data_IF_139183164756
#
_entry.id   IF_139183164756
#
_cell.length_a   1.000
_cell.length_b   1.000
_cell.length_c   1.000
_cell.angle_alpha   90.00
_cell.angle_beta   90.00
_cell.angle_gamma   90.00
#
_symmetry.space_group_name_H-M   'P 1'
#
loop_
_entity.id
_entity.type
_entity.pdbx_description
1 polymer ?
#
# COMPACT_ATOMS: atom_id res chain seq x y z
N UNK A 1 38.06 -9.00 -10.83
CA UNK A 1 36.73 -9.35 -10.30
C UNK A 1 36.34 -9.92 -9.27
N UNK A 2 35.49 -9.58 -8.11
CA UNK A 2 35.66 -9.91 -6.77
C UNK A 2 34.22 -10.74 -7.26
N UNK A 3 34.08 -12.46 -7.08
CA UNK A 3 32.84 -12.86 -7.08
C UNK A 3 32.58 -13.24 -5.53
N UNK A 4 31.06 -11.88 -5.14
CA UNK A 4 30.40 -12.28 -4.52
C UNK A 4 29.55 -13.28 -4.19
N UNK A 5 30.09 -14.66 -3.58
CA UNK A 5 28.80 -15.61 -3.23
C UNK A 5 27.83 -15.74 -2.45
N UNK A 6 26.62 -15.63 -3.09
CA UNK A 6 25.23 -15.50 -2.06
C UNK A 6 25.31 -16.84 -1.65
N UNK A 7 24.42 -16.57 -0.43
CA UNK A 7 23.90 -18.04 0.32
C UNK A 7 22.14 -17.80 -0.36
N UNK A 8 22.05 -19.29 -0.62
CA UNK A 8 20.04 -19.31 -0.98
C UNK A 8 20.30 -20.01 0.75
N UNK A 9 19.04 -19.10 1.15
CA UNK A 9 18.86 -19.61 2.77
C UNK A 9 17.22 -19.76 2.42
N UNK A 10 16.49 -21.27 2.79
CA UNK A 10 15.40 -21.36 2.89
C UNK A 10 15.03 -21.27 4.64
N UNK A 11 13.78 -21.57 4.63
CA UNK A 11 12.89 -21.24 5.95
C UNK A 11 12.62 -23.11 6.49
N UNK A 12 12.94 -22.96 7.08
CA UNK A 12 12.06 -24.65 7.60
C UNK A 12 11.01 -24.60 8.55
N UNK A 13 9.12 -24.00 8.73
CA UNK A 13 8.76 -23.45 9.48
C UNK A 13 8.06 -24.67 10.00
N UNK A 14 8.45 -25.14 11.49
CA UNK A 14 7.11 -25.70 11.88
C UNK A 14 5.43 -25.16 11.51
N UNK A 15 4.61 -26.13 11.87
CA UNK A 15 3.00 -25.69 11.76
C UNK A 15 2.73 -24.71 12.21
N UNK A 16 3.32 -23.90 13.58
CA UNK A 16 2.68 -22.65 14.02
C UNK A 16 3.34 -21.60 13.62
N UNK A 17 4.37 -21.49 13.36
CA UNK A 17 5.60 -20.71 11.84
C UNK A 17 4.38 -20.42 10.71
N UNK A 18 3.98 -21.37 10.01
CA UNK A 18 3.85 -21.43 8.49
C UNK A 18 2.37 -21.29 9.00
N UNK A 19 1.78 -21.46 9.80
CA UNK A 19 0.58 -20.74 9.89
C UNK A 19 0.42 -19.10 10.18
N UNK A 20 1.32 -18.74 10.93
CA UNK A 20 1.56 -17.78 10.97
C UNK A 20 2.12 -16.33 9.85
N UNK A 21 3.28 -17.31 9.19
CA UNK A 21 3.66 -16.78 8.22
C UNK A 21 2.35 -16.54 7.03
N UNK A 22 1.66 -17.24 6.82
CA UNK A 22 0.27 -17.36 5.91
C UNK A 22 -0.39 -16.24 6.12
N UNK A 23 -1.01 -15.74 7.76
CA UNK A 23 -1.40 -14.66 7.90
C UNK A 23 -0.82 -13.63 7.66
N UNK A 24 0.32 -13.59 8.12
CA UNK A 24 0.82 -12.78 7.86
C UNK A 24 0.75 -12.05 6.03
N UNK A 25 0.99 -12.35 5.53
CA UNK A 25 0.95 -12.70 3.94
C UNK A 25 -0.33 -12.32 3.55
N UNK A 26 -1.46 -13.11 4.15
CA UNK A 26 -2.66 -12.34 3.96
C UNK A 26 -3.51 -11.08 4.19
N UNK A 27 -2.69 -10.74 5.37
CA UNK A 27 -2.66 -8.98 5.95
C UNK A 27 -1.54 -8.29 5.16
N UNK A 28 -0.89 -8.68 4.71
CA UNK A 28 0.23 -8.07 3.83
C UNK A 28 -0.80 -7.07 2.53
N UNK A 29 -1.15 -8.78 1.70
CA UNK A 29 -1.57 -8.48 0.46
C UNK A 29 -3.07 -7.65 1.13
N UNK A 30 -4.20 -7.84 1.62
CA UNK A 30 -5.10 -7.39 2.33
C UNK A 30 -5.02 -6.03 2.31
N UNK A 31 -3.81 -5.34 3.23
CA UNK A 31 -3.69 -3.93 3.00
C UNK A 31 -2.92 -3.02 2.18
N UNK A 32 -2.04 -3.73 1.41
CA UNK A 32 -1.82 -3.41 -0.11
C UNK A 32 -3.18 -3.34 -0.86
N UNK A 33 -4.00 -4.19 -0.92
CA UNK A 33 -5.15 -4.17 -2.10
C UNK A 33 -6.35 -2.84 -1.18
N UNK A 34 -6.33 -2.65 0.05
CA UNK A 34 -6.98 -1.84 0.73
C UNK A 34 -6.22 -0.56 0.22
N UNK A 35 -5.27 -0.55 0.55
CA UNK A 35 -4.31 1.06 0.22
C UNK A 35 -4.11 1.56 -1.54
N UNK A 36 -4.75 0.61 -2.07
CA UNK A 36 -4.32 0.84 -3.96
C UNK A 36 -6.12 1.25 -3.78
N UNK A 37 -6.97 0.74 -3.46
CA UNK A 37 -8.26 1.10 -3.17
C UNK A 37 -8.43 2.51 -2.99
N UNK A 38 -7.96 2.28 -1.74
CA UNK A 38 -7.75 4.02 -0.99
C UNK A 38 -7.14 5.43 -1.67
N UNK A 39 -6.18 4.79 -2.57
CA UNK A 39 -5.46 5.70 -3.52
C UNK A 39 -5.77 6.50 -4.61
N UNK A 40 -6.99 5.24 -5.20
CA UNK A 40 -7.36 5.62 -6.20
C UNK A 40 -8.44 6.31 -6.41
N UNK A 41 -9.22 6.49 -5.28
CA UNK A 41 -10.77 7.54 -4.67
C UNK A 41 -9.59 8.64 -4.38
N UNK A 42 -8.41 8.74 -2.96
CA UNK A 42 -8.05 10.01 -3.03
C UNK A 42 -7.55 10.79 -4.11
N UNK A 43 -7.13 9.88 -5.47
CA UNK A 43 -6.49 10.82 -6.56
C UNK A 43 -7.56 10.84 -7.50
N UNK A 44 -8.73 10.56 -7.64
CA UNK A 44 -9.99 10.87 -8.45
C UNK A 44 -10.78 11.81 -7.74
N UNK A 45 -10.50 12.00 -6.54
CA UNK A 45 -11.21 13.50 -5.88
C UNK A 45 -10.46 14.35 -5.89
N UNK A 46 -8.89 14.41 -6.00
CA UNK A 46 -8.51 15.35 -6.67
C UNK A 46 -8.29 16.08 -8.06
N UNK A 47 -8.21 14.81 -9.10
CA UNK A 47 -8.76 14.99 -10.29
C UNK A 47 -9.89 15.89 -10.38
N UNK A 48 -10.96 15.68 -9.93
CA UNK A 48 -12.15 16.36 -10.11
C UNK A 48 -12.34 17.86 -9.37
N UNK A 49 -11.42 17.55 -8.39
CA UNK A 49 -11.40 18.96 -7.75
C UNK A 49 -10.96 19.94 -8.89
N UNK A 50 -9.49 19.55 -9.02
CA UNK A 50 -8.80 20.63 -10.45
C UNK A 50 -9.54 20.66 -11.56
N UNK A 51 -10.16 19.94 -12.12
CA UNK A 51 -11.61 20.13 -13.33
C UNK A 51 -12.50 20.82 -12.91
N UNK A 52 -13.37 20.83 -11.94
CA UNK A 52 -14.10 21.52 -11.05
C UNK A 52 -13.26 23.00 -10.78
N UNK A 53 -12.38 23.37 -10.33
CA UNK A 53 -11.73 24.74 -10.67
C UNK A 53 -11.78 24.97 -12.11
N UNK A 54 -10.79 24.25 -13.16
CA UNK A 54 -10.48 24.75 -13.99
C UNK A 54 -11.80 25.50 -14.96
N UNK A 55 -12.85 24.56 -14.98
CA UNK A 55 -14.47 24.65 -15.14
C UNK A 55 -14.74 26.29 -14.68
N UNK A 56 -15.08 26.36 -13.63
CA UNK A 56 -14.96 27.28 -12.56
C UNK A 56 -14.14 28.60 -12.92
N UNK A 57 -13.14 28.57 -13.57
CA UNK A 57 -11.68 29.89 -13.62
C UNK A 57 -11.37 30.04 -12.21
N UNK A 58 -11.71 29.42 -11.16
CA UNK A 58 -11.05 29.73 -10.02
C UNK A 58 -9.92 29.34 -9.78
N UNK A 59 -8.50 29.85 -9.21
CA UNK A 59 -7.51 29.33 -8.64
C UNK A 59 -7.47 27.89 -7.51
N UNK A 60 -6.60 27.13 -7.93
CA UNK A 60 -6.73 26.32 -7.28
C UNK A 60 -6.07 26.17 -5.36
N UNK A 61 -6.67 25.74 -4.19
CA UNK A 61 -6.41 26.04 -3.32
C UNK A 61 -5.62 24.67 -3.47
N UNK A 62 -4.62 24.84 -2.65
CA UNK A 62 -3.40 23.78 -2.22
C UNK A 62 -3.90 23.26 -1.05
N UNK A 63 -4.46 23.71 -0.18
CA UNK A 63 -4.67 22.98 1.29
C UNK A 63 -6.19 22.05 1.01
N UNK A 64 -7.22 22.10 -0.29
CA UNK A 64 -8.03 20.95 -0.40
C UNK A 64 -7.85 19.96 -1.43
N UNK A 65 -5.96 19.98 -2.14
CA UNK A 65 -5.31 18.85 -2.29
C UNK A 65 -5.59 17.55 -2.05
N UNK A 66 -6.11 16.70 -2.13
CA UNK A 66 -6.08 15.33 -1.54
C UNK A 66 -5.38 14.35 -2.52
N UNK A 67 -3.47 14.89 -2.39
CA UNK A 67 -2.47 14.04 -2.89
C UNK A 67 -2.20 12.60 -2.09
N UNK A 68 -2.70 11.14 -2.45
CA UNK A 68 -2.30 10.90 -2.33
C UNK A 68 -1.11 9.95 -1.26
N UNK A 69 -0.87 9.63 -0.26
CA UNK A 69 0.90 9.40 -0.09
C UNK A 69 0.53 7.69 0.96
N UNK A 70 1.99 6.89 1.13
CA UNK A 70 1.46 6.33 1.79
C UNK A 70 1.46 6.64 3.24
N UNK A 71 2.18 7.56 3.76
CA UNK A 71 2.32 8.17 5.08
C UNK A 71 1.00 7.98 5.37
N UNK A 72 -0.54 9.17 4.30
CA UNK A 72 -1.63 9.43 5.08
C UNK A 72 -2.18 8.00 4.99
N UNK A 73 -2.76 7.29 4.00
CA UNK A 73 -3.29 5.59 4.21
C UNK A 73 -2.68 4.85 5.36
N UNK A 74 -1.10 4.65 5.86
CA UNK A 74 -0.99 4.07 7.13
C UNK A 74 -1.14 4.75 8.52
N UNK A 75 -1.90 6.21 8.21
CA UNK A 75 -2.76 6.79 9.79
C UNK A 75 -4.41 6.21 9.43
N UNK A 76 -4.60 6.51 8.14
CA UNK A 76 -5.88 6.06 7.78
C UNK A 76 -6.33 4.86 8.08
N UNK A 77 -5.23 3.73 7.92
CA UNK A 77 -5.62 2.10 8.35
C UNK A 77 -5.46 2.24 9.65
N UNK A 78 -4.47 2.91 10.71
CA UNK A 78 -4.19 2.51 11.84
C UNK A 78 -5.15 3.19 13.04
N UNK A 79 -5.98 4.10 12.10
CA UNK A 79 -7.40 4.89 13.20
C UNK A 79 -8.29 3.81 12.73
N UNK A 80 -8.33 3.15 11.67
CA UNK A 80 -9.57 2.25 11.45
C UNK A 80 -9.45 0.63 11.96
N UNK A 81 -8.94 -0.06 12.03
CA UNK A 81 -7.98 -1.48 12.05
C UNK A 81 -8.03 -2.03 13.15
N UNK A 82 -8.15 -1.39 14.70
CA UNK A 82 -9.06 -2.17 15.50
C UNK A 82 -10.23 -2.35 15.51
N UNK A 83 -10.91 -1.78 14.75
CA UNK A 83 -12.44 -1.59 14.66
C UNK A 83 -12.87 -2.58 13.83
N UNK A 84 -12.48 -2.12 12.13
CA UNK A 84 -12.54 -3.01 10.61
C UNK A 84 -11.94 -3.35 10.68
N UNK A 85 -10.54 -3.83 10.89
CA UNK A 85 -10.02 -5.02 10.58
C UNK A 85 -9.00 -5.95 11.74
N UNK A 86 -9.84 -5.97 12.41
CA UNK A 86 -9.04 -6.94 14.04
C UNK A 86 -8.21 -7.90 13.69
N UNK A 87 -8.55 -8.44 12.86
CA UNK A 87 -7.58 -9.92 12.59
C UNK A 87 -5.98 -9.26 11.97
N UNK A 88 -5.77 -7.92 11.34
CA UNK A 88 -5.03 -7.49 11.78
C UNK A 88 -3.76 -7.46 12.72
N UNK A 89 -4.70 -7.49 13.73
CA UNK A 89 -3.35 -7.47 15.37
C UNK A 89 -2.76 -8.74 15.42
N UNK A 90 -3.36 -9.64 14.76
CA UNK A 90 -2.98 -11.26 14.93
C UNK A 90 -1.27 -11.58 14.20
N UNK A 91 -0.77 -10.65 13.67
CA UNK A 91 0.71 -10.52 13.14
C UNK A 91 1.26 -9.49 13.29
N UNK A 92 2.67 -9.63 12.75
CA UNK A 92 3.30 -8.22 12.74
C UNK A 92 2.98 -6.92 12.61
N UNK A 93 3.09 -6.13 13.19
CA UNK A 93 2.48 -4.72 12.49
C UNK A 93 3.52 -4.06 11.15
N UNK A 94 4.57 -4.84 10.95
CA UNK A 94 4.96 -4.80 9.69
C UNK A 94 4.56 -5.51 8.81
N UNK A 95 3.58 -6.40 8.92
CA UNK A 95 3.13 -6.96 7.79
C UNK A 95 2.26 -6.17 6.84
N UNK A 96 1.08 -5.28 7.41
CA UNK A 96 0.48 -3.80 6.90
C UNK A 96 1.52 -2.77 6.59
N UNK A 97 2.17 -2.68 7.23
CA UNK A 97 3.12 -1.23 6.96
C UNK A 97 4.01 -1.49 6.16
N UNK A 98 4.74 -2.50 5.89
CA UNK A 98 5.55 -2.71 4.44
C UNK A 98 4.50 -2.66 3.43
N UNK A 99 3.69 -3.56 2.96
CA UNK A 99 3.23 -3.85 2.26
C UNK A 99 2.21 -1.76 1.40
N UNK A 100 2.13 -0.95 2.33
CA UNK A 100 1.31 -0.02 2.14
C UNK A 100 2.83 1.06 1.89
N UNK A 101 4.04 1.33 2.20
CA UNK A 101 5.07 1.69 1.63
C UNK A 101 5.81 0.84 0.45
N UNK A 102 5.52 -0.23 0.50
CA UNK A 102 5.98 -0.82 -1.33
C UNK A 102 4.81 -0.34 -2.42
N UNK A 103 3.98 -0.26 -2.13
CA UNK A 103 2.65 0.72 -2.50
C UNK A 103 3.18 1.98 -2.83
N UNK A 104 2.88 2.63 -2.10
CA UNK A 104 4.31 3.78 -2.40
C UNK A 104 5.09 3.94 -3.06
N UNK A 105 5.67 3.28 -2.98
CA UNK A 105 7.30 3.11 -4.05
C UNK A 105 6.95 2.47 -5.22
N UNK A 106 5.99 2.01 -5.44
CA UNK A 106 5.16 1.39 -6.50
C UNK A 106 4.54 2.57 -7.31
N UNK A 107 3.85 3.64 -6.91
CA UNK A 107 3.89 4.73 -7.31
C UNK A 107 4.62 5.99 -7.45
N UNK A 108 5.37 6.17 -6.57
CA UNK A 108 6.62 6.89 -7.14
C UNK A 108 7.45 6.27 -8.57
N UNK A 109 7.30 5.04 -8.72
CA UNK A 109 7.98 4.29 -9.50
C UNK A 109 7.03 4.72 -11.23
N UNK A 110 6.15 4.08 -10.90
CA UNK A 110 4.93 4.74 -11.86
C UNK A 110 4.99 5.93 -12.14
N UNK A 111 4.91 7.21 -11.57
CA UNK A 111 5.04 8.36 -12.19
C UNK A 111 6.44 8.96 -12.82
N UNK A 112 7.40 7.78 -12.33
CA UNK A 112 8.29 8.70 -13.20
C UNK A 112 8.83 7.83 -14.49
N UNK A 113 7.78 6.90 -14.50
CA UNK A 113 7.83 5.63 -16.01
C UNK A 113 8.95 4.42 -15.95
N UNK A 114 9.39 4.83 -14.98
CA UNK A 114 10.10 3.05 -14.33
C UNK A 114 8.87 2.07 -14.33
N UNK A 115 7.50 2.09 -13.95
CA UNK A 115 7.07 0.92 -13.82
C UNK A 115 5.70 1.03 -14.29
N UNK A 116 4.87 0.06 -14.98
CA UNK A 116 3.62 -0.14 -14.98
C UNK A 116 2.50 0.24 -13.79
N UNK A 117 1.40 0.94 -14.02
CA UNK A 117 0.38 1.19 -12.98
C UNK A 117 0.18 -0.14 -12.21
N UNK A 118 0.18 0.57 -10.57
CA UNK A 118 -0.27 -0.54 -9.80
C UNK A 118 -1.44 -1.45 -9.99
N UNK A 119 -1.18 -3.00 -9.67
CA UNK A 119 -3.03 -3.78 -9.90
C UNK A 119 -2.83 -4.45 -8.82
N UNK A 120 -4.29 -4.44 -8.47
CA UNK A 120 -4.35 -5.65 -6.85
C UNK A 120 -3.43 -6.51 -6.66
N UNK A 121 -3.10 -6.99 -6.15
CA UNK A 121 -2.46 -8.33 -5.58
C UNK A 121 -3.71 -9.67 -5.18
N UNK A 122 -2.74 -10.38 -6.25
CA UNK A 122 -4.32 -11.69 -6.33
C UNK A 122 -3.72 -13.11 -4.98
N UNK A 123 -3.97 -13.77 -4.54
CA UNK A 123 -3.97 -14.97 -4.42
C UNK A 123 -3.11 -16.17 -5.12
N UNK A 124 -2.01 -16.21 -5.24
CA UNK A 124 -0.93 -17.63 -5.96
C UNK A 124 -2.11 -18.88 -5.23
N UNK A 125 -2.67 -19.35 -5.42
CA UNK A 125 -2.86 -20.91 -4.85
C UNK A 125 -1.36 -21.83 -5.55
#
# INVERSE_FOLDING_TARGET
MTTIRGHIIALDPNNTQATHLKKACGVARFAYNWALGQWKKQYEQDKNYRDECQAKGISIDENRLNKPSQGKLRKQLNAIKREKYPFMLEVTKCSPQLAIMQLGDTFKRFFKGESKSPISQKRRQ
#
